data_IF_842260113079
#
_entry.id   IF_842260113079
#
_cell.length_a   1.000
_cell.length_b   1.000
_cell.length_c   1.000
_cell.angle_alpha   90.00
_cell.angle_beta   90.00
_cell.angle_gamma   90.00
#
_symmetry.space_group_name_H-M   'P 1'
#
loop_
_entity.id
_entity.type
_entity.pdbx_description
1 polymer ?
#
# COMPACT_ATOMS: atom_id res chain seq x y z
N UNK A 1 -3.37 -35.79 27.81
CA UNK A 1 -2.60 -35.58 26.33
C UNK A 1 -1.55 -35.26 26.67
N UNK A 2 -0.57 -35.65 25.82
CA UNK A 2 1.17 -35.83 25.92
C UNK A 2 1.82 -34.43 25.80
N UNK A 3 2.14 -34.15 26.79
CA UNK A 3 2.88 -32.68 27.02
C UNK A 3 3.58 -31.62 25.72
N UNK A 4 4.67 -33.20 24.98
CA UNK A 4 4.98 -32.57 23.59
C UNK A 4 3.93 -32.58 22.83
N UNK A 5 2.86 -32.91 22.88
CA UNK A 5 1.56 -32.77 21.62
C UNK A 5 1.23 -31.56 22.15
N UNK A 6 1.20 -31.02 23.61
CA UNK A 6 0.05 -29.98 23.60
C UNK A 6 1.47 -28.50 23.43
N UNK A 7 2.76 -28.41 23.49
CA UNK A 7 3.85 -27.88 22.78
C UNK A 7 4.06 -27.84 21.65
N UNK A 8 3.78 -28.63 20.44
CA UNK A 8 3.64 -28.93 19.22
C UNK A 8 2.29 -28.13 18.72
N UNK A 9 0.65 -28.41 19.45
CA UNK A 9 -0.12 -27.59 18.92
C UNK A 9 -0.36 -25.95 19.39
N UNK A 10 0.59 -25.59 20.22
CA UNK A 10 0.89 -24.38 20.70
C UNK A 10 1.61 -23.40 19.65
N UNK A 11 2.47 -24.02 19.73
CA UNK A 11 3.88 -23.95 18.57
C UNK A 11 3.12 -24.01 16.62
N UNK A 12 2.24 -24.45 16.70
CA UNK A 12 1.57 -24.30 15.06
C UNK A 12 0.59 -23.71 15.26
N UNK A 13 -0.07 -23.31 15.96
CA UNK A 13 -1.15 -22.13 16.55
C UNK A 13 -0.56 -20.51 16.13
N UNK A 14 0.90 -20.34 16.13
CA UNK A 14 1.40 -18.78 16.20
C UNK A 14 1.66 -18.98 14.91
N UNK A 15 1.39 -19.51 13.44
CA UNK A 15 2.08 -19.39 12.33
C UNK A 15 0.67 -18.77 11.65
N UNK A 16 -0.37 -18.29 12.40
CA UNK A 16 -1.89 -17.94 11.81
C UNK A 16 -1.42 -16.21 11.78
N UNK A 17 -0.71 -15.82 12.24
CA UNK A 17 -0.32 -14.12 11.97
C UNK A 17 -0.93 -13.87 10.64
N UNK A 18 -1.76 -13.10 10.63
CA UNK A 18 -2.54 -12.88 9.47
C UNK A 18 -1.49 -11.47 8.96
N UNK A 19 -1.33 -11.30 7.33
CA UNK A 19 -0.26 -10.43 6.98
C UNK A 19 -1.37 -9.08 7.56
N UNK A 20 -1.04 -7.68 7.50
CA UNK A 20 -1.94 -6.37 7.38
C UNK A 20 -2.07 -6.09 6.17
N UNK A 21 -3.09 -6.26 5.41
CA UNK A 21 -4.13 -6.38 4.14
C UNK A 21 -4.43 -4.68 3.68
N UNK A 22 -3.97 -4.75 2.92
CA UNK A 22 -4.41 -3.60 1.80
C UNK A 22 -4.66 -3.80 0.85
N UNK A 23 -6.26 -2.48 0.65
CA UNK A 23 -7.32 -2.87 -0.31
C UNK A 23 -7.55 -1.58 -1.09
N UNK A 24 -7.62 -1.43 -2.29
CA UNK A 24 -7.50 0.07 -2.90
C UNK A 24 -9.19 0.32 -2.42
N UNK A 25 -9.41 1.53 -1.94
CA UNK A 25 -11.28 1.94 -1.53
C UNK A 25 -11.79 2.71 -2.86
N UNK A 26 -11.02 3.49 -3.53
CA UNK A 26 -11.07 4.46 -4.41
C UNK A 26 -10.06 5.44 -4.94
N UNK A 27 -10.09 5.56 -6.72
CA UNK A 27 -9.23 6.23 -6.81
C UNK A 27 -10.06 7.37 -7.42
N UNK A 28 -10.44 8.75 -7.09
CA UNK A 28 -11.49 9.72 -7.19
C UNK A 28 -10.34 10.99 -7.75
N UNK A 29 -10.69 11.64 -8.94
CA UNK A 29 -10.50 12.69 -9.63
C UNK A 29 -11.55 13.69 -9.29
N UNK A 30 -11.27 15.08 -8.71
CA UNK A 30 -12.51 15.72 -7.77
C UNK A 30 -12.07 16.97 -9.04
N UNK A 31 -12.62 18.07 -8.63
CA UNK A 31 -12.83 19.24 -9.63
C UNK A 31 -11.77 19.93 -9.14
N UNK A 32 -10.85 20.29 -10.28
CA UNK A 32 -9.37 21.27 -10.60
C UNK A 32 -8.25 20.29 -10.34
N UNK A 33 -7.80 19.43 -11.26
CA UNK A 33 -7.00 18.63 -11.46
C UNK A 33 -6.00 18.02 -10.38
N UNK A 34 -7.26 17.60 -9.03
CA UNK A 34 -6.71 17.16 -7.73
C UNK A 34 -7.39 15.40 -7.64
N UNK A 35 -6.58 14.35 -7.73
CA UNK A 35 -6.60 13.14 -7.18
C UNK A 35 -6.09 12.77 -5.98
N UNK A 36 -7.29 12.20 -5.55
CA UNK A 36 -7.61 11.41 -4.32
C UNK A 36 -6.78 9.95 -4.47
N UNK A 37 -6.14 9.27 -3.55
CA UNK A 37 -6.05 7.75 -3.89
C UNK A 37 -6.06 7.38 -2.63
N UNK A 38 -7.30 6.62 -1.96
CA UNK A 38 -7.77 5.98 -1.23
C UNK A 38 -7.45 4.55 -0.70
N UNK A 39 -7.30 4.12 0.07
CA UNK A 39 -6.83 2.91 0.51
C UNK A 39 -6.96 2.94 1.65
N UNK A 40 -7.25 0.89 1.92
CA UNK A 40 -7.68 0.54 3.42
C UNK A 40 -6.65 0.06 3.75
N UNK A 41 -6.12 -0.37 5.43
CA UNK A 41 -5.21 -0.56 5.90
C UNK A 41 -5.53 -1.26 7.10
N UNK A 42 -5.74 -2.95 7.05
CA UNK A 42 -6.01 -3.68 8.30
C UNK A 42 -5.90 -3.22 9.59
N UNK A 43 -4.31 -3.13 9.64
CA UNK A 43 -3.97 -2.56 10.99
C UNK A 43 -2.84 -1.12 10.59
N UNK A 44 -2.56 -0.71 11.86
CA UNK A 44 -1.45 0.12 11.54
C UNK A 44 -0.06 -0.15 11.42
N UNK A 45 0.46 0.57 10.18
CA UNK A 45 1.69 0.21 9.38
C UNK A 45 2.63 1.43 9.59
N UNK A 46 4.17 1.26 9.13
CA UNK A 46 4.71 2.32 9.13
C UNK A 46 5.21 2.40 7.51
N UNK A 47 4.50 4.09 6.82
CA UNK A 47 4.02 4.14 5.81
C UNK A 47 6.09 5.17 5.11
N UNK A 48 6.65 4.93 4.25
CA UNK A 48 7.55 5.44 3.75
C UNK A 48 7.08 6.16 2.49
N UNK A 49 7.15 7.57 2.41
CA UNK A 49 6.45 8.46 1.13
C UNK A 49 7.56 9.16 0.71
N UNK A 50 7.71 9.23 -0.56
CA UNK A 50 8.95 9.90 -1.23
C UNK A 50 8.73 10.27 -2.87
N UNK A 51 8.99 10.79 -2.83
CA UNK A 51 9.21 11.70 -4.62
C UNK A 51 10.21 11.19 -5.44
N UNK A 52 10.64 10.52 -6.73
CA UNK A 52 11.32 10.25 -8.01
C UNK A 52 11.35 11.72 -8.53
N UNK A 53 12.36 12.10 -9.81
CA UNK A 53 12.59 13.27 -10.39
C UNK A 53 12.10 12.38 -11.86
N UNK A 54 13.29 11.37 -12.24
CA UNK A 54 13.05 10.77 -13.68
C UNK A 54 13.27 9.25 -13.58
N UNK A 55 12.09 8.96 -13.94
CA UNK A 55 10.52 9.90 -14.47
C UNK A 55 9.99 10.18 -13.15
N UNK A 56 9.30 11.10 -13.38
CA UNK A 56 8.29 11.78 -12.19
C UNK A 56 7.61 10.97 -11.39
N UNK A 57 7.80 10.73 -10.24
CA UNK A 57 6.95 9.74 -9.68
C UNK A 57 6.27 9.53 -8.00
N UNK A 58 5.42 9.89 -7.32
CA UNK A 58 5.14 9.10 -6.13
C UNK A 58 5.11 8.28 -5.64
N UNK A 59 5.96 7.58 -4.75
CA UNK A 59 6.12 6.01 -3.53
C UNK A 59 5.69 6.08 -2.59
N UNK A 60 4.50 4.99 -2.19
CA UNK A 60 4.20 5.18 -1.16
C UNK A 60 5.33 3.37 -0.71
N UNK A 61 5.69 3.01 0.23
CA UNK A 61 5.81 2.31 0.67
C UNK A 61 5.16 1.63 1.88
N UNK A 62 4.45 0.69 2.18
CA UNK A 62 3.97 0.64 3.25
C UNK A 62 4.72 -1.13 4.03
N UNK A 63 5.20 -0.75 4.86
CA UNK A 63 5.76 -2.17 6.01
C UNK A 63 5.14 -3.07 6.32
N UNK A 64 5.54 -4.14 6.63
CA UNK A 64 4.37 -5.18 7.30
C UNK A 64 3.07 -5.78 6.73
N UNK A 65 3.26 -5.80 5.85
CA UNK A 65 1.76 -5.34 4.77
C UNK A 65 1.42 -6.51 3.21
N UNK A 66 0.36 -6.81 3.13
CA UNK A 66 0.17 -7.72 2.22
C UNK A 66 -1.32 -6.91 1.32
N UNK A 67 -0.85 -6.86 -0.11
CA UNK A 67 -1.86 -6.27 -1.23
C UNK A 67 -2.84 -7.40 -1.53
N UNK A 68 -4.28 -6.93 -1.36
CA UNK A 68 -4.75 -8.21 -1.91
C UNK A 68 -5.21 -8.93 -3.16
N UNK A 69 -4.95 -7.53 -3.76
CA UNK A 69 -4.89 -7.31 -5.55
C UNK A 69 -3.59 -6.10 -5.79
N UNK A 70 -2.97 -6.76 -6.92
CA UNK A 70 -2.10 -6.01 -7.56
C UNK A 70 -3.08 -5.34 -8.48
N UNK A 71 -2.55 -4.05 -8.45
CA UNK A 71 -3.28 -2.75 -9.09
C UNK A 71 -1.96 -2.39 -10.67
N UNK A 72 -2.64 -2.26 -11.50
CA UNK A 72 -1.73 -1.29 -12.58
C UNK A 72 -2.89 -0.84 -13.56
N UNK A 73 -3.16 0.20 -13.73
CA UNK A 73 -4.18 1.09 -13.79
C UNK A 73 -3.40 2.43 -14.22
N UNK A 74 -3.85 2.88 -16.07
CA UNK A 74 -3.72 3.76 -16.57
C UNK A 74 -4.74 5.22 -16.16
N UNK A 75 -4.07 5.87 -16.11
CA UNK A 75 -4.85 7.39 -15.87
C UNK A 75 -4.56 8.74 -16.65
N UNK A 76 -5.42 9.67 -16.89
CA UNK A 76 -5.61 11.13 -17.84
C UNK A 76 -4.40 11.45 -16.73
N UNK A 77 -4.07 13.02 -17.58
CA UNK A 77 -2.97 13.89 -17.31
C UNK A 77 -3.94 14.41 -15.66
N UNK A 78 -2.89 14.68 -14.28
CA UNK A 78 -1.68 14.66 -14.53
C UNK A 78 -0.57 13.12 -13.80
N UNK A 79 -1.64 12.19 -13.45
CA UNK A 79 -1.38 11.08 -13.47
C UNK A 79 -0.91 10.04 -14.82
N UNK A 80 -0.53 9.15 -15.10
CA UNK A 80 0.02 8.62 -16.23
C UNK A 80 -0.54 7.04 -15.58
N UNK A 81 -0.44 6.42 -14.21
CA UNK A 81 -0.83 5.23 -13.96
C UNK A 81 -0.69 5.25 -12.45
N UNK A 82 -1.32 4.47 -11.88
CA UNK A 82 -0.98 3.56 -10.61
C UNK A 82 -1.18 2.67 -10.98
N UNK A 83 0.06 2.09 -9.38
CA UNK A 83 0.64 0.64 -9.40
C UNK A 83 0.62 0.27 -8.14
N UNK A 84 0.42 -1.06 -7.71
CA UNK A 84 0.75 -1.49 -6.73
C UNK A 84 1.05 -2.67 -6.54
N UNK A 85 1.94 -3.39 -6.06
CA UNK A 85 2.56 -4.69 -5.59
C UNK A 85 2.95 -5.10 -4.49
N UNK A 86 3.38 -6.17 -3.32
CA UNK A 86 3.76 -6.50 -2.67
C UNK A 86 4.90 -7.55 -3.15
N UNK A 87 5.79 -7.00 -2.27
CA UNK A 87 7.66 -8.11 -2.33
C UNK A 87 7.51 -7.86 -0.98
N UNK A 88 8.51 -9.08 -0.60
CA UNK A 88 9.21 -9.02 1.12
C UNK A 88 8.56 -8.37 1.97
N UNK A 89 6.97 -8.55 2.15
CA UNK A 89 6.32 -7.73 3.22
C UNK A 89 5.97 -6.43 2.68
N UNK A 90 6.24 -5.98 1.77
CA UNK A 90 6.16 -4.30 1.89
C UNK A 90 5.67 -4.26 0.51
N UNK A 91 4.47 -3.87 0.75
CA UNK A 91 3.25 -3.45 -0.41
C UNK A 91 3.97 -1.89 -0.67
N UNK A 92 4.52 -1.59 -2.39
CA UNK A 92 5.14 -0.35 -2.48
C UNK A 92 3.39 0.18 -3.70
N UNK A 93 3.04 1.58 -3.30
CA UNK A 93 1.76 2.01 -4.61
C UNK A 93 2.75 3.09 -5.02
N UNK A 94 2.73 3.04 -6.39
CA UNK A 94 3.25 3.89 -7.19
C UNK A 94 2.34 4.47 -8.05
N UNK A 95 2.34 6.44 -8.16
CA UNK A 95 1.45 6.96 -9.11
C UNK A 95 2.57 7.17 -10.11
N UNK A 96 2.80 6.83 -11.05
CA UNK A 96 3.86 7.41 -12.45
C UNK A 96 3.39 8.67 -13.22
N UNK A 97 3.76 10.16 -13.01
CA UNK A 97 3.15 11.20 -13.27
C UNK A 97 3.77 11.73 -14.21
N UNK A 98 2.89 12.43 -15.51
CA UNK A 98 3.31 13.11 -16.56
C UNK A 98 4.50 13.97 -16.05
N UNK A 99 4.46 14.87 -15.07
CA UNK A 99 5.46 15.93 -14.81
C UNK A 99 4.97 15.87 -13.15
N UNK A 100 6.00 17.08 -13.50
CA UNK A 100 6.39 17.33 -11.25
C UNK A 100 5.18 17.52 -11.03
N UNK A 101 4.82 17.60 -9.92
CA UNK A 101 3.43 18.13 -8.61
C UNK A 101 3.41 17.90 -7.73
N UNK A 102 2.75 19.30 -7.25
CA UNK A 102 2.87 19.84 -5.80
C UNK A 102 2.06 18.92 -5.11
N UNK A 103 3.08 18.08 -4.03
CA UNK A 103 2.88 17.28 -3.21
C UNK A 103 2.32 17.20 -1.58
N UNK A 104 1.91 16.49 -0.93
CA UNK A 104 1.76 16.32 0.29
C UNK A 104 2.01 14.95 0.75
N UNK A 105 2.72 14.87 1.91
CA UNK A 105 3.02 13.46 2.80
C UNK A 105 1.65 12.96 3.01
N UNK A 106 1.41 11.49 2.49
CA UNK A 106 0.05 11.15 3.47
C UNK A 106 -0.52 11.41 4.50
N UNK A 107 -1.24 11.40 5.33
CA UNK A 107 -1.48 11.77 6.43
C UNK A 107 -2.50 11.03 7.57
N UNK A 108 -2.19 10.54 8.28
CA UNK A 108 -3.01 9.18 8.75
C UNK A 108 -4.25 10.00 9.45
N UNK A 109 -5.35 9.77 9.05
CA UNK A 109 -6.70 10.41 9.36
C UNK A 109 -7.17 9.26 10.32
N UNK A 110 -7.94 10.11 12.04
CA UNK A 110 -8.54 9.35 12.98
C UNK A 110 -9.92 9.05 12.24
#
# INVERSE_FOLDING_TARGET
MNIIKLVITILTLSTFVKANEISFNEIVESKKNSFTVSFFLEKISYIKSYSLESPSRLVFEVYDSNLLTNLDKAYDYPIKKIRAATSNGITKIVLDLYEYVEWKKPTQIY
#
